data_IF_308902757943
#
_entry.id   IF_308902757943
#
_cell.length_a   1.000
_cell.length_b   1.000
_cell.length_c   1.000
_cell.angle_alpha   90.00
_cell.angle_beta   90.00
_cell.angle_gamma   90.00
#
_symmetry.space_group_name_H-M   'P 1'
#
loop_
_entity.id
_entity.type
_entity.pdbx_description
1 polymer ?
#
# COMPACT_ATOMS: atom_id res chain seq x y z
N UNK A 1 0.31 10.57 8.49
CA UNK A 1 1.41 9.56 7.43
C UNK A 1 1.01 10.49 6.66
N UNK A 2 2.46 11.32 5.61
CA UNK A 2 2.54 11.75 4.70
C UNK A 2 2.48 10.60 3.50
N UNK A 3 2.59 11.63 1.93
CA UNK A 3 2.99 10.19 1.01
C UNK A 3 4.26 9.61 1.14
N UNK A 4 5.22 9.98 1.38
CA UNK A 4 6.82 9.28 1.48
C UNK A 4 6.73 7.89 2.46
N UNK A 5 6.05 8.56 3.99
CA UNK A 5 5.90 7.44 4.43
C UNK A 5 4.68 6.12 4.10
N UNK A 6 3.98 6.39 3.93
CA UNK A 6 2.90 5.85 3.17
C UNK A 6 3.59 4.66 1.24
N UNK A 7 4.34 5.31 1.12
CA UNK A 7 5.23 4.61 0.14
C UNK A 7 5.94 3.49 0.50
N UNK A 8 7.12 4.02 1.76
CA UNK A 8 7.92 3.35 2.06
C UNK A 8 6.86 1.93 2.95
N UNK A 9 6.07 2.03 3.44
CA UNK A 9 5.16 1.50 4.16
C UNK A 9 4.84 0.36 3.34
N UNK A 10 4.38 0.65 1.95
CA UNK A 10 3.67 -0.37 0.78
C UNK A 10 4.42 -1.29 0.48
N UNK A 11 6.16 -0.61 0.05
CA UNK A 11 6.96 -1.52 -0.42
C UNK A 11 7.53 -2.44 0.85
N UNK A 12 7.84 -2.13 1.41
CA UNK A 12 7.73 -2.86 2.91
C UNK A 12 6.80 -4.19 2.76
N UNK A 13 5.61 -3.58 2.68
CA UNK A 13 4.66 -4.96 2.83
C UNK A 13 4.46 -5.83 1.77
N UNK A 14 4.99 -5.41 1.07
CA UNK A 14 5.10 -6.46 -0.63
C UNK A 14 6.55 -7.10 -0.47
N UNK A 15 7.70 -6.84 1.02
CA UNK A 15 8.19 -7.58 0.82
C UNK A 15 9.55 -6.66 -0.44
N UNK A 16 9.11 -5.71 -0.85
CA UNK A 16 10.32 -5.76 -2.15
C UNK A 16 11.15 -4.65 -1.70
N UNK A 17 12.44 -4.46 -3.09
CA UNK A 17 13.43 -3.65 -2.46
C UNK A 17 12.87 -2.52 -3.39
N UNK A 18 13.51 -0.60 -3.01
CA UNK A 18 12.94 0.18 -3.71
C UNK A 18 13.25 0.40 -4.74
N UNK A 19 14.76 -0.85 -5.03
CA UNK A 19 15.43 -0.91 -6.75
C UNK A 19 14.24 -1.45 -7.29
N UNK A 20 13.87 -2.76 -6.73
CA UNK A 20 12.86 -3.84 -7.80
C UNK A 20 11.40 -3.21 -8.11
N UNK A 21 10.99 -2.24 -6.89
CA UNK A 21 9.54 -1.36 -6.83
C UNK A 21 10.15 -0.02 -8.10
N UNK A 22 11.66 -0.30 -8.26
CA UNK A 22 11.65 0.75 -9.54
C UNK A 22 11.39 0.45 -10.83
N UNK A 23 12.59 -1.08 -10.99
CA UNK A 23 12.46 -1.69 -11.69
C UNK A 23 11.02 -1.68 -12.60
N UNK A 24 9.77 -2.37 -11.48
CA UNK A 24 8.81 -2.88 -12.06
C UNK A 24 8.03 -1.42 -12.11
N UNK A 25 8.09 -0.60 -12.17
CA UNK A 25 7.69 0.92 -12.93
C UNK A 25 7.84 1.22 -13.31
N UNK A 26 9.14 1.09 -14.28
CA UNK A 26 10.12 1.72 -15.21
C UNK A 26 10.55 2.77 -14.99
N UNK A 27 10.56 3.16 -13.55
CA UNK A 27 11.23 4.73 -13.15
C UNK A 27 12.63 4.55 -12.50
N UNK A 28 13.67 5.08 -12.61
CA UNK A 28 15.07 5.65 -12.01
C UNK A 28 14.72 5.43 -10.48
N UNK A 29 15.72 4.37 -9.97
CA UNK A 29 15.86 4.07 -8.90
C UNK A 29 15.79 5.65 -7.84
N UNK A 30 16.56 6.20 -8.39
CA UNK A 30 16.85 7.65 -7.95
C UNK A 30 15.56 8.33 -7.33
N UNK A 31 14.91 8.15 -8.60
CA UNK A 31 13.24 8.88 -8.76
C UNK A 31 12.48 8.40 -7.44
N UNK A 32 12.56 6.97 -7.56
CA UNK A 32 11.62 6.38 -6.30
C UNK A 32 12.37 6.79 -4.46
N UNK A 33 13.90 6.75 -4.73
CA UNK A 33 14.63 7.12 -3.33
C UNK A 33 13.76 8.41 -3.19
N UNK A 34 13.66 9.86 -4.19
CA UNK A 34 13.59 10.69 -3.57
C UNK A 34 12.39 10.86 -3.27
N UNK A 35 11.19 10.28 -4.07
CA UNK A 35 9.96 9.94 -3.20
C UNK A 35 9.92 9.26 -1.82
N UNK A 36 11.00 8.28 -1.77
CA UNK A 36 10.28 7.59 -0.71
C UNK A 36 11.30 8.39 0.54
N UNK A 37 11.97 9.65 0.36
CA UNK A 37 12.70 10.19 1.48
C UNK A 37 11.78 11.86 1.23
N UNK A 38 10.80 11.78 0.57
CA UNK A 38 9.58 13.42 0.18
C UNK A 38 10.40 14.43 -0.06
N UNK A 39 12.11 14.22 -0.72
CA UNK A 39 12.32 15.49 -1.58
C UNK A 39 11.68 15.67 -3.13
N UNK A 40 10.97 14.66 -3.57
CA UNK A 40 10.19 14.83 -4.53
C UNK A 40 8.74 14.12 -4.45
N UNK A 41 8.22 14.66 -5.40
CA UNK A 41 6.69 14.04 -5.51
C UNK A 41 6.37 13.89 -6.87
N UNK A 42 5.68 12.26 -7.23
CA UNK A 42 5.29 11.87 -8.40
C UNK A 42 4.24 12.91 -9.31
N UNK A 43 4.08 12.89 -10.50
CA UNK A 43 3.49 13.40 -10.94
C UNK A 43 2.07 12.33 -11.03
N UNK A 44 0.78 13.14 -11.51
CA UNK A 44 -0.76 13.01 -11.77
C UNK A 44 -0.47 11.18 -12.39
N UNK A 45 0.49 10.57 -13.20
CA UNK A 45 0.41 9.66 -13.66
C UNK A 45 0.90 8.45 -13.13
N UNK A 46 2.24 8.82 -12.74
CA UNK A 46 3.10 8.16 -11.73
C UNK A 46 2.38 7.84 -10.43
N UNK A 47 1.61 8.59 -10.16
CA UNK A 47 0.63 7.97 -8.81
C UNK A 47 -0.20 7.43 -9.20
N UNK A 48 -1.22 7.26 -9.77
CA UNK A 48 -2.22 6.38 -10.50
C UNK A 48 -1.23 5.35 -11.08
N UNK A 49 0.02 4.93 -11.45
CA UNK A 49 0.92 3.71 -11.94
C UNK A 49 0.87 2.97 -10.18
N UNK A 50 1.67 3.91 -9.41
CA UNK A 50 1.72 3.52 -7.52
C UNK A 50 0.87 2.82 -7.58
N UNK A 51 -0.68 3.67 -7.29
CA UNK A 51 -1.80 3.39 -7.29
C UNK A 51 -2.08 1.78 -7.57
N UNK A 52 -1.85 2.01 -8.76
CA UNK A 52 -2.34 0.64 -9.11
C UNK A 52 -1.54 -1.01 -8.97
N UNK A 53 -0.09 -0.18 -8.77
CA UNK A 53 0.67 -1.63 -8.47
C UNK A 53 0.62 -1.60 -6.89
N UNK A 54 0.28 -1.38 -5.75
CA UNK A 54 0.05 -1.80 -4.87
C UNK A 54 -1.30 -2.02 -4.71
N UNK A 55 -2.64 -1.63 -5.60
CA UNK A 55 -3.57 -1.87 -5.27
C UNK A 55 -4.77 -0.89 -4.41
N UNK A 56 -4.10 0.28 -4.22
CA UNK A 56 -4.68 0.85 -3.49
C UNK A 56 -5.34 2.49 -3.63
N UNK A 57 -6.11 3.29 -3.40
CA UNK A 57 -6.59 4.75 -4.26
C UNK A 57 -5.69 5.68 -3.89
N UNK A 58 -5.74 6.70 -4.97
CA UNK A 58 -4.95 7.83 -4.85
C UNK A 58 -4.99 8.42 -3.65
N UNK A 59 -6.30 8.67 -2.98
CA UNK A 59 -6.71 9.16 -1.94
C UNK A 59 -5.81 8.76 -0.64
N UNK A 60 -5.68 7.24 -0.65
CA UNK A 60 -5.34 6.93 0.38
C UNK A 60 -3.49 7.33 -0.01
N UNK A 61 -2.64 7.37 -1.03
CA UNK A 61 -1.36 7.59 -1.05
C UNK A 61 -1.29 9.10 -0.60
N UNK A 62 -2.08 10.14 -1.15
CA UNK A 62 -1.87 11.26 -0.50
C UNK A 62 -2.72 11.80 0.76
N UNK A 63 -3.11 10.82 0.79
CA UNK A 63 -3.77 11.05 2.58
C UNK A 63 -5.07 11.74 2.58
N UNK A 64 -5.84 11.55 1.65
CA UNK A 64 -7.40 12.67 1.42
C UNK A 64 -8.10 11.52 2.07
N UNK A 65 -9.02 12.07 3.04
CA UNK A 65 -9.42 11.43 4.04
C UNK A 65 -11.43 11.12 2.81
N UNK A 66 -11.52 9.90 2.80
CA UNK A 66 -12.33 9.39 1.79
C UNK A 66 -13.33 9.17 3.12
N UNK A 67 -14.57 9.87 2.94
CA UNK A 67 -15.64 10.07 3.50
C UNK A 67 -16.53 8.61 3.37
N UNK A 68 -16.02 7.86 2.65
CA UNK A 68 -17.23 7.06 1.76
C UNK A 68 -16.78 5.89 2.30
N UNK A 69 -17.62 5.13 3.94
CA UNK A 69 -17.85 3.84 3.89
C UNK A 69 -18.61 2.91 2.82
N UNK A 70 -17.80 2.02 2.07
CA UNK A 70 -18.09 1.72 0.53
C UNK A 70 -19.31 0.64 0.81
N UNK A 71 -19.74 0.30 2.00
CA UNK A 71 -20.48 -0.71 2.58
C UNK A 71 -20.77 -0.88 3.83
N UNK A 72 -21.89 -1.62 4.25
CA UNK A 72 -21.73 -2.51 5.44
C UNK A 72 -20.74 -3.51 6.27
N UNK A 73 -20.14 -4.02 5.42
CA UNK A 73 -18.66 -4.65 6.33
C UNK A 73 -17.52 -4.00 6.47
N UNK A 74 -17.21 -2.81 5.86
CA UNK A 74 -16.83 -1.98 6.25
C UNK A 74 -16.94 -0.87 7.06
N UNK A 75 -18.49 -1.17 7.76
CA UNK A 75 -18.86 -0.29 8.93
C UNK A 75 -18.64 -0.77 10.04
N UNK A 76 -19.21 -2.29 9.41
CA UNK A 76 -19.21 -3.23 10.88
C UNK A 76 -17.21 -3.25 11.00
N UNK A 77 -16.48 -3.15 10.45
CA UNK A 77 -15.16 -3.53 10.21
C UNK A 77 -14.14 -2.17 11.53
N UNK A 78 -14.85 -1.20 11.17
CA UNK A 78 -14.87 -0.15 11.78
C UNK A 78 -15.05 0.04 13.26
N UNK A 79 -16.77 -0.40 12.84
CA UNK A 79 -17.13 -0.56 14.65
C UNK A 79 -16.56 -0.81 15.66
N UNK A 80 -16.11 -2.49 15.14
CA UNK A 80 -15.54 -3.53 15.62
C UNK A 80 -13.63 -3.13 16.34
N UNK A 81 -13.04 -2.44 15.14
CA UNK A 81 -12.26 -1.88 15.16
C UNK A 81 -11.80 -0.67 16.68
N UNK A 82 -12.86 0.53 16.30
CA UNK A 82 -12.77 1.06 17.32
C UNK A 82 -13.23 0.89 18.73
N UNK A 83 -13.88 -0.48 19.29
CA UNK A 83 -14.49 -0.33 20.53
C UNK A 83 -13.40 -1.49 21.13
N UNK A 84 -11.65 -1.68 20.35
CA UNK A 84 -10.54 -2.63 20.64
C UNK A 84 -9.34 -1.93 21.82
N UNK A 85 -8.63 -2.20 22.20
CA UNK A 85 -7.82 -1.35 22.99
C UNK A 85 -6.80 -0.99 22.00
N UNK A 86 -5.70 -0.64 22.15
CA UNK A 86 -4.44 -0.30 21.16
C UNK A 86 -3.49 -1.41 20.89
N UNK A 87 -3.14 -2.41 21.93
CA UNK A 87 -2.67 -3.51 21.65
C UNK A 87 -3.00 -4.64 20.94
N UNK A 88 -5.14 -4.60 21.03
CA UNK A 88 -5.79 -5.26 20.14
C UNK A 88 -6.05 -4.81 18.73
N UNK A 89 -6.19 -4.01 18.62
CA UNK A 89 -6.02 -3.15 17.07
C UNK A 89 -4.67 -3.18 16.89
N UNK A 90 -3.44 -3.04 17.55
CA UNK A 90 -2.43 -3.76 16.64
C UNK A 90 -2.15 -4.84 15.93
N UNK A 91 -2.66 -5.85 16.77
CA UNK A 91 -2.75 -7.29 16.46
C UNK A 91 -3.84 -7.18 15.52
N UNK A 92 -4.96 -6.97 15.68
CA UNK A 92 -5.67 -7.44 14.47
C UNK A 92 -5.27 -6.76 12.82
N UNK A 93 -4.31 -5.73 13.09
CA UNK A 93 -3.85 -4.98 11.79
C UNK A 93 -2.59 -5.78 11.73
N UNK A 94 -2.10 -6.33 12.15
CA UNK A 94 -0.84 -7.21 11.96
C UNK A 94 -1.62 -8.64 11.11
N UNK A 95 -3.03 -9.21 11.83
CA UNK A 95 -3.74 -10.33 11.03
C UNK A 95 -4.23 -9.90 10.08
N UNK A 96 -4.65 -8.92 9.69
CA UNK A 96 -5.21 -8.39 8.44
C UNK A 96 -3.91 -8.33 7.15
N UNK A 97 -2.94 -7.48 7.80
CA UNK A 97 -1.71 -7.79 7.05
C UNK A 97 -0.87 -9.39 6.23
N UNK A 98 -1.17 -10.24 7.16
CA UNK A 98 -0.91 -11.60 6.72
C UNK A 98 -1.61 -12.21 5.63
N UNK A 99 -3.21 -11.87 5.37
CA UNK A 99 -4.02 -12.11 4.33
C UNK A 99 -3.25 -11.22 3.13
N UNK A 100 -3.20 -9.89 3.04
CA UNK A 100 -2.50 -9.21 2.41
C UNK A 100 -1.10 -10.02 1.49
N UNK A 101 -0.32 -10.18 2.44
CA UNK A 101 1.49 -11.31 1.86
C UNK A 101 0.43 -12.00 0.97
N UNK A 102 -0.36 -13.43 1.62
CA UNK A 102 -0.08 -14.52 1.16
C UNK A 102 -1.19 -14.20 -0.46
N UNK A 103 -2.03 -13.36 -0.57
CA UNK A 103 -2.85 -12.85 -1.71
C UNK A 103 -1.47 -12.43 -2.73
N UNK A 104 -0.76 -11.73 -2.22
CA UNK A 104 0.35 -11.22 -2.97
C UNK A 104 1.56 -12.50 -3.61
N UNK A 105 1.80 -12.79 -2.48
CA UNK A 105 2.36 -14.75 -3.08
C UNK A 105 1.49 -15.54 -3.95
N UNK A 106 0.37 -15.51 -4.22
CA UNK A 106 -0.21 -16.25 -4.92
C UNK A 106 -0.12 -15.28 -6.26
N UNK A 107 -0.29 -14.06 -6.43
CA UNK A 107 -0.08 -13.07 -7.46
C UNK A 107 1.38 -13.44 -8.17
N UNK A 108 2.14 -13.24 -7.48
CA UNK A 108 3.80 -13.72 -8.24
C UNK A 108 3.69 -15.15 -8.72
N UNK A 109 3.43 -16.36 -7.81
CA UNK A 109 3.33 -17.43 -9.00
C UNK A 109 2.72 -17.64 -9.72
N UNK A 110 1.39 -17.12 -9.99
CA UNK A 110 0.99 -17.18 -10.89
C UNK A 110 1.67 -16.45 -12.20
N UNK A 111 2.23 -15.14 -12.15
CA UNK A 111 2.68 -14.66 -12.73
C UNK A 111 3.94 -15.78 -13.59
N UNK A 112 4.74 -16.51 -12.53
CA UNK A 112 5.44 -17.14 -13.23
C UNK A 112 5.85 -18.58 -13.98
N UNK A 113 4.44 -18.96 -13.79
CA UNK A 113 3.83 -19.60 -14.30
C UNK A 113 3.18 -19.56 -15.62
N UNK A 114 3.04 -17.89 -16.07
CA UNK A 114 2.36 -18.38 -17.43
C UNK A 114 3.73 -17.56 -18.14
N UNK A 115 4.54 -17.54 -18.02
CA UNK A 115 5.93 -17.18 -18.80
C UNK A 115 6.73 -18.21 -19.32
#
# INVERSE_FOLDING_TARGET
MNFSEKLRLLIDEENITQKQFANDLNIAPSTIGGYVQGISEPDFETLKRIALYFNVSADYLLNIPENKINNLAEEELLRVFRSMTIEQQQLYIEQGKVFVRANNQLKAKKKVKSS
#
